data_IF_472235840376
#
_entry.id   IF_472235840376
#
_cell.length_a   1.000
_cell.length_b   1.000
_cell.length_c   1.000
_cell.angle_alpha   90.00
_cell.angle_beta   90.00
_cell.angle_gamma   90.00
#
_symmetry.space_group_name_H-M   'P 1'
#
loop_
_entity.id
_entity.type
_entity.pdbx_description
1 polymer ?
#
# COMPACT_ATOMS: atom_id res chain seq x y z
N UNK A 1 22.05 5.68 22.51
CA UNK A 1 20.54 5.07 21.54
C UNK A 1 20.74 6.38 20.00
N UNK A 2 20.55 5.97 19.34
CA UNK A 2 21.18 7.01 18.37
C UNK A 2 19.72 7.36 17.90
N UNK A 3 19.66 8.75 17.58
CA UNK A 3 18.36 9.25 17.59
C UNK A 3 18.71 9.31 15.90
N UNK A 4 18.27 8.59 14.98
CA UNK A 4 18.30 8.33 13.43
C UNK A 4 17.53 9.80 12.94
N UNK A 5 18.10 10.10 12.35
CA UNK A 5 18.21 11.77 11.76
C UNK A 5 16.02 11.72 11.34
N UNK A 6 15.64 13.02 11.26
CA UNK A 6 14.46 13.48 11.10
C UNK A 6 13.89 13.06 9.66
N UNK A 7 14.23 12.14 9.13
CA UNK A 7 14.00 11.53 7.96
C UNK A 7 12.98 11.01 7.76
N UNK A 8 11.89 10.80 7.11
CA UNK A 8 10.55 9.97 7.33
C UNK A 8 10.88 8.69 6.59
N UNK A 9 10.71 7.55 7.81
CA UNK A 9 10.90 5.93 7.09
C UNK A 9 9.61 5.52 5.71
N UNK A 10 9.68 5.30 4.63
CA UNK A 10 8.85 4.78 4.18
C UNK A 10 8.77 3.28 4.03
N UNK A 11 7.58 3.18 4.02
CA UNK A 11 7.24 1.38 4.50
C UNK A 11 6.10 0.90 3.83
N UNK A 12 5.38 0.23 3.24
CA UNK A 12 4.58 -0.59 2.97
C UNK A 12 3.17 -0.88 3.87
N UNK A 13 1.66 -0.82 3.52
CA UNK A 13 0.58 -0.53 4.43
C UNK A 13 -0.58 -1.22 3.13
N UNK A 14 -1.03 -2.01 3.84
CA UNK A 14 -2.34 -2.40 3.62
C UNK A 14 -3.64 -2.09 4.53
N UNK A 15 -4.07 -1.28 3.94
CA UNK A 15 -5.47 -0.78 4.60
C UNK A 15 -6.98 -1.43 4.42
N UNK A 16 -8.35 -1.53 5.30
CA UNK A 16 -9.25 -1.61 4.42
C UNK A 16 -10.21 -0.81 3.96
N UNK A 17 -10.63 -0.58 3.18
CA UNK A 17 -11.29 1.43 2.32
C UNK A 17 -12.93 0.70 2.87
N UNK A 18 -13.10 1.51 3.76
CA UNK A 18 -14.61 1.84 4.34
C UNK A 18 -15.15 3.18 3.50
N UNK A 19 -15.87 2.77 2.48
CA UNK A 19 -15.74 4.32 2.03
C UNK A 19 -15.23 5.01 1.26
N UNK A 20 -14.66 6.04 1.88
CA UNK A 20 -13.64 7.08 1.48
C UNK A 20 -12.59 7.03 3.10
N UNK A 21 -12.70 5.96 3.32
CA UNK A 21 -11.89 6.64 4.70
C UNK A 21 -11.11 5.42 5.12
N UNK A 22 -10.09 4.89 5.45
CA UNK A 22 -8.43 4.42 5.58
C UNK A 22 -8.58 3.87 6.89
N UNK A 23 -8.99 2.04 7.09
CA UNK A 23 -8.80 1.49 8.17
C UNK A 23 -7.95 0.73 8.51
N UNK A 24 -7.30 0.32 9.43
CA UNK A 24 -6.07 -0.66 10.11
C UNK A 24 -7.31 -2.07 10.03
N UNK A 25 -6.30 -2.73 9.73
CA UNK A 25 -6.81 -4.33 9.18
C UNK A 25 -7.19 -4.74 10.39
N UNK A 26 -5.72 -4.41 11.74
CA UNK A 26 -5.84 -5.37 12.86
C UNK A 26 -5.87 -4.52 13.96
N UNK A 27 -6.45 -3.39 14.22
CA UNK A 27 -7.17 -2.77 14.86
C UNK A 27 -8.64 -1.81 14.06
N UNK A 28 -9.45 -1.88 15.02
CA UNK A 28 -10.48 -0.66 14.88
C UNK A 28 -10.30 0.71 14.64
N UNK A 29 -9.04 0.84 13.83
CA UNK A 29 -8.35 2.44 13.91
C UNK A 29 -8.41 2.97 12.66
N UNK A 30 -9.17 4.44 12.68
CA UNK A 30 -9.51 5.18 11.16
C UNK A 30 -8.11 5.66 11.08
N UNK A 31 -7.82 6.07 9.81
CA UNK A 31 -6.57 6.57 9.46
C UNK A 31 -7.42 7.97 9.26
N UNK A 32 -6.84 8.92 9.97
CA UNK A 32 -7.46 10.65 9.08
C UNK A 32 -5.81 11.19 8.06
N UNK A 33 -6.62 11.95 7.27
CA UNK A 33 -6.03 12.39 5.86
C UNK A 33 -4.18 13.44 7.07
N UNK A 34 -3.62 13.18 6.14
CA UNK A 34 -2.03 14.05 6.39
C UNK A 34 -1.75 12.98 7.70
N UNK A 35 -1.29 13.66 8.47
CA UNK A 35 -0.60 13.20 10.02
C UNK A 35 -1.64 12.69 11.22
N UNK A 36 -1.20 11.37 11.17
CA UNK A 36 -1.55 10.67 12.45
C UNK A 36 -0.46 10.28 13.52
N UNK A 37 -0.88 10.78 14.45
CA UNK A 37 -0.13 10.44 15.85
C UNK A 37 -0.62 9.60 16.35
N UNK A 38 0.19 8.08 16.96
CA UNK A 38 -0.08 7.43 17.70
C UNK A 38 -0.37 7.90 19.12
N UNK A 39 -1.06 6.21 20.10
CA UNK A 39 -1.54 6.71 21.32
C UNK A 39 -1.26 5.55 21.80
N UNK A 40 -0.69 5.11 22.96
CA UNK A 40 -0.31 3.95 23.85
C UNK A 40 -1.66 3.25 24.16
N UNK A 41 -2.05 1.62 23.04
CA UNK A 41 -3.12 1.19 23.35
C UNK A 41 -2.71 -0.05 24.46
N UNK A 42 -1.78 0.34 25.56
CA UNK A 42 -1.75 -0.55 27.14
C UNK A 42 -2.68 -0.22 27.82
N UNK A 43 -3.89 -1.24 27.89
CA UNK A 43 -5.02 -0.80 28.89
C UNK A 43 -5.06 -1.28 30.22
N UNK A 44 -4.31 -2.37 30.43
CA UNK A 44 -3.41 -2.86 31.84
C UNK A 44 -2.34 -2.52 32.03
N UNK A 45 -1.35 -1.70 31.86
CA UNK A 45 -0.05 -1.48 31.59
C UNK A 45 -0.10 -0.03 31.85
N UNK A 46 1.05 0.53 32.46
CA UNK A 46 1.95 1.47 32.16
C UNK A 46 1.94 1.95 30.86
N UNK A 47 1.12 3.08 30.72
CA UNK A 47 0.98 3.91 29.21
C UNK A 47 2.69 4.03 28.92
N UNK A 48 2.87 3.57 27.83
CA UNK A 48 4.82 4.13 27.04
C UNK A 48 4.66 6.00 27.03
N UNK A 49 5.72 6.60 27.63
CA UNK A 49 5.88 7.69 27.79
C UNK A 49 5.61 8.41 26.05
N UNK A 50 6.31 7.87 25.26
CA UNK A 50 6.02 8.05 23.39
C UNK A 50 6.05 6.94 22.93
N UNK A 51 4.99 7.16 22.10
CA UNK A 51 4.62 5.49 21.08
C UNK A 51 5.39 6.06 19.97
N UNK A 52 6.06 4.90 19.48
CA UNK A 52 6.33 3.22 19.89
C UNK A 52 7.24 3.03 21.09
N UNK A 53 6.40 2.52 22.37
CA UNK A 53 6.99 2.50 23.63
C UNK A 53 8.43 1.06 23.84
N UNK A 54 9.18 1.15 24.16
CA UNK A 54 10.18 -0.09 24.01
C UNK A 54 9.20 -1.74 24.44
N UNK A 55 9.02 -2.44 23.56
CA UNK A 55 8.37 -3.81 23.85
C UNK A 55 6.78 -3.81 23.96
N UNK A 56 6.29 -2.52 22.97
CA UNK A 56 4.64 -1.85 23.26
C UNK A 56 4.63 -2.13 21.92
N UNK A 57 2.83 -2.25 21.78
CA UNK A 57 2.19 -2.38 19.88
C UNK A 57 1.57 -1.24 20.17
N UNK A 58 1.89 -0.24 20.46
CA UNK A 58 1.44 0.80 20.00
C UNK A 58 2.20 1.36 18.86
N UNK A 59 1.96 2.63 18.40
CA UNK A 59 2.62 2.81 16.92
C UNK A 59 1.92 2.50 15.58
N UNK A 60 2.13 3.06 14.34
CA UNK A 60 1.48 2.83 13.01
C UNK A 60 2.87 1.97 12.62
N UNK A 61 2.45 0.73 12.47
CA UNK A 61 3.21 -0.10 11.53
C UNK A 61 2.89 -0.02 10.42
N UNK A 62 4.62 -0.51 9.86
CA UNK A 62 4.47 -0.76 8.22
C UNK A 62 5.56 -1.60 7.67
N UNK A 63 5.56 -1.90 6.94
CA UNK A 63 6.41 -3.48 5.97
C UNK A 63 7.52 -3.00 5.74
N UNK A 64 8.77 -3.36 5.56
CA UNK A 64 9.59 -2.93 4.51
C UNK A 64 9.47 -3.35 2.95
N UNK A 65 8.32 -4.25 2.65
CA UNK A 65 8.14 -4.60 1.52
C UNK A 65 6.32 -4.90 1.69
N UNK A 66 5.59 -5.22 0.23
CA UNK A 66 4.44 -5.27 0.09
C UNK A 66 3.86 -6.47 0.36
N UNK A 67 4.94 -7.71 -0.09
CA UNK A 67 4.57 -8.99 0.12
C UNK A 67 4.30 -9.46 1.41
N UNK A 68 4.85 -8.72 2.32
CA UNK A 68 4.81 -9.36 3.77
C UNK A 68 3.19 -8.44 4.50
N UNK A 69 2.83 -7.19 3.67
CA UNK A 69 1.73 -6.69 3.79
C UNK A 69 0.25 -7.84 3.53
N UNK A 70 0.64 -8.33 2.44
CA UNK A 70 -0.24 -9.01 1.86
C UNK A 70 -0.24 -10.79 2.66
N UNK A 71 1.09 -10.92 3.22
CA UNK A 71 1.08 -12.14 4.06
C UNK A 71 0.20 -12.43 5.54
N UNK A 72 0.82 -10.79 6.01
CA UNK A 72 -0.17 -10.54 7.48
C UNK A 72 -1.61 -10.60 7.50
N UNK A 73 -2.11 -9.80 5.89
CA UNK A 73 -3.58 -10.14 6.50
C UNK A 73 -4.10 -11.27 5.57
N UNK A 74 -3.38 -12.52 4.73
CA UNK A 74 -3.93 -13.49 4.28
C UNK A 74 -5.18 -14.47 5.26
N UNK A 75 -4.34 -14.87 6.29
CA UNK A 75 -5.42 -15.62 6.93
C UNK A 75 -7.06 -14.60 7.60
N UNK A 76 -6.68 -13.27 7.44
CA UNK A 76 -8.02 -12.58 7.73
C UNK A 76 -9.20 -12.20 6.81
N UNK A 77 -8.34 -12.17 5.60
CA UNK A 77 -8.99 -12.11 4.03
C UNK A 77 -9.89 -13.79 3.27
N UNK A 78 -10.45 -13.84 4.41
CA UNK A 78 -11.12 -15.45 4.09
C UNK A 78 -11.67 -14.74 2.60
N UNK A 79 -12.47 -15.69 1.65
CA UNK A 79 -13.67 -15.56 0.28
C UNK A 79 -14.58 -14.72 0.73
N UNK A 80 -15.00 -14.66 2.00
CA UNK A 80 -16.28 -14.01 2.39
C UNK A 80 -16.20 -13.00 2.65
N UNK A 81 -15.23 -12.70 3.28
CA UNK A 81 -14.65 -11.64 4.06
C UNK A 81 -14.75 -10.23 3.37
N UNK A 82 -14.28 -10.25 1.89
CA UNK A 82 -14.20 -8.71 1.14
C UNK A 82 -15.32 -7.95 1.19
N UNK A 83 -16.40 -8.54 0.73
CA UNK A 83 -18.29 -7.62 0.80
C UNK A 83 -18.43 -7.35 2.55
N UNK A 84 -17.75 -7.36 3.82
CA UNK A 84 -18.05 -6.86 4.46
C UNK A 84 -17.16 -6.16 5.42
N UNK A 85 -15.49 -6.78 5.23
CA UNK A 85 -14.53 -5.73 5.88
C UNK A 85 -14.24 -4.69 5.40
N UNK A 86 -14.89 -4.67 4.04
CA UNK A 86 -14.20 -3.11 3.07
C UNK A 86 -12.97 -3.83 1.78
N UNK A 87 -13.27 -2.80 1.22
CA UNK A 87 -11.83 -3.31 0.41
C UNK A 87 -10.76 -2.88 0.41
N UNK A 88 -9.43 -3.75 0.39
CA UNK A 88 -7.82 -4.08 0.81
C UNK A 88 -7.79 -2.85 -0.44
N UNK A 89 -6.94 -1.78 0.26
CA UNK A 89 -6.29 -1.04 -0.33
C UNK A 89 -4.85 -0.90 -0.26
N UNK A 90 -3.49 -1.01 -0.94
CA UNK A 90 -2.19 -1.29 -0.58
C UNK A 90 -1.66 0.29 -0.84
N UNK A 91 -0.73 0.93 -0.18
CA UNK A 91 -0.21 1.78 -0.30
C UNK A 91 1.59 2.19 0.30
N UNK A 92 1.87 2.90 0.35
CA UNK A 92 3.20 3.90 0.75
C UNK A 92 2.80 4.88 2.09
N UNK A 93 3.44 4.66 3.41
CA UNK A 93 3.30 5.71 4.57
C UNK A 93 4.38 5.98 4.68
N UNK A 94 4.66 7.19 4.86
CA UNK A 94 5.47 7.84 5.47
C UNK A 94 5.45 8.14 7.01
N UNK A 95 6.64 7.44 7.99
CA UNK A 95 6.56 7.34 9.88
C UNK A 95 7.95 7.77 10.31
N UNK A 96 7.50 8.63 10.96
CA UNK A 96 8.54 10.07 11.83
C UNK A 96 8.25 9.43 13.37
N UNK A 97 9.26 10.73 14.05
CA UNK A 97 8.71 10.93 15.44
C UNK A 97 9.65 9.49 16.04
N UNK A 98 9.19 8.71 17.32
CA UNK A 98 9.60 7.61 17.83
C UNK A 98 9.33 6.70 16.65
N UNK A 99 10.50 5.96 16.18
CA UNK A 99 10.76 4.95 15.41
C UNK A 99 11.16 3.49 16.31
N UNK A 100 10.54 2.51 16.19
CA UNK A 100 11.32 1.04 16.50
C UNK A 100 11.31 0.06 15.21
N UNK A 101 12.71 0.13 14.97
CA UNK A 101 12.45 -1.02 13.90
C UNK A 101 12.48 -2.60 14.28
N UNK A 102 11.81 -3.68 13.54
CA UNK A 102 11.40 -5.08 13.58
C UNK A 102 12.28 -5.76 12.71
N UNK A 103 13.33 -5.41 12.64
CA UNK A 103 14.45 -6.61 12.11
C UNK A 103 14.27 -6.06 10.81
N UNK A 104 13.74 -7.06 9.98
CA UNK A 104 13.47 -7.20 8.11
C UNK A 104 12.12 -6.92 8.21
N UNK A 105 11.21 -7.03 8.81
CA UNK A 105 10.21 -7.24 8.60
C UNK A 105 9.00 -5.60 8.14
N UNK A 106 10.10 -4.53 8.87
CA UNK A 106 9.12 -3.28 9.19
C UNK A 106 9.54 -2.72 10.38
N UNK A 107 8.46 -1.46 10.35
CA UNK A 107 8.85 -0.53 11.64
C UNK A 107 7.28 0.06 12.41
N UNK A 108 7.60 0.24 13.78
CA UNK A 108 6.24 1.32 14.36
C UNK A 108 6.91 2.48 14.11
N UNK A 109 5.93 3.55 13.78
CA UNK A 109 6.10 5.12 14.02
C UNK A 109 5.08 5.82 14.69
N UNK A 110 6.08 6.56 15.63
CA UNK A 110 4.85 7.52 16.51
C UNK A 110 3.90 8.31 16.07
N UNK A 111 4.39 9.04 14.81
CA UNK A 111 3.46 9.78 14.02
C UNK A 111 3.81 9.16 12.51
N UNK A 112 2.21 8.84 11.25
CA UNK A 112 2.51 8.76 9.87
C UNK A 112 1.48 9.60 9.05
N UNK A 113 2.03 9.32 8.13
CA UNK A 113 0.79 10.15 6.86
C UNK A 113 1.07 8.61 5.96
N UNK A 114 -0.16 8.11 5.42
CA UNK A 114 -0.43 7.60 3.48
C UNK A 114 0.37 9.00 2.82
N UNK A 115 1.22 8.37 1.82
CA UNK A 115 1.64 9.15 0.75
C UNK A 115 1.81 8.85 -0.86
N UNK A 116 1.08 7.31 -0.84
CA UNK A 116 0.84 6.97 -2.05
C UNK A 116 -0.40 5.79 -1.85
N UNK A 117 -1.64 5.26 -2.57
CA UNK A 117 -2.01 4.75 -2.93
C UNK A 117 -2.22 3.66 -4.37
N UNK A 118 -2.64 2.06 -4.24
CA UNK A 118 -2.19 1.87 -5.35
C UNK A 118 -3.74 1.11 -5.68
N UNK A 119 -3.89 1.19 -6.97
CA UNK A 119 -5.16 1.08 -7.70
C UNK A 119 -5.34 -0.01 -8.12
N UNK A 120 -4.60 -0.90 -8.65
CA UNK A 120 -4.74 -2.13 -9.04
C UNK A 120 -4.02 -3.84 -8.08
N UNK A 121 -3.23 -3.26 -7.01
CA UNK A 121 -2.93 -4.45 -6.03
C UNK A 121 -4.67 -4.46 -5.47
N UNK A 122 -5.06 -5.58 -5.66
CA UNK A 122 -5.39 -6.68 -4.48
C UNK A 122 -6.04 -8.02 -5.36
N UNK A 123 -5.71 -9.40 -5.39
CA UNK A 123 -6.56 -10.46 -5.21
C UNK A 123 -4.81 -11.23 -5.10
N UNK A 124 -4.38 -11.81 -4.22
CA UNK A 124 -4.07 -13.89 -4.16
C UNK A 124 -4.28 -14.10 -5.19
N UNK A 125 -3.26 -14.48 -6.32
CA UNK A 125 -3.69 -15.20 -7.66
C UNK A 125 -4.87 -15.97 -7.36
N UNK A 126 -5.77 -15.84 -7.91
CA UNK A 126 -6.91 -16.52 -7.78
C UNK A 126 -8.62 -15.91 -8.05
N UNK A 127 -8.20 -14.73 -7.62
CA UNK A 127 -9.84 -13.95 -7.14
C UNK A 127 -9.76 -12.77 -8.73
N UNK A 128 -10.03 -13.68 -9.59
CA UNK A 128 -10.51 -12.87 -10.88
C UNK A 128 -12.24 -12.01 -10.54
N UNK A 129 -11.53 -10.37 -11.05
CA UNK A 129 -12.82 -9.63 -10.44
C UNK A 129 -14.02 -9.56 -11.52
N UNK A 130 -15.05 -9.80 -10.58
CA UNK A 130 -16.18 -9.65 -10.98
C UNK A 130 -16.93 -8.13 -11.71
N UNK A 131 -17.09 -7.79 -13.00
CA UNK A 131 -16.97 -6.48 -13.59
C UNK A 131 -18.00 -5.57 -12.59
N UNK A 132 -19.18 -5.80 -11.98
CA UNK A 132 -19.42 -4.74 -10.73
C UNK A 132 -18.30 -4.51 -9.58
N UNK A 133 -17.55 -5.26 -9.89
CA UNK A 133 -16.26 -4.91 -8.08
C UNK A 133 -15.35 -3.54 -8.86
N UNK A 134 -14.95 -3.96 -10.08
CA UNK A 134 -13.99 -2.64 -10.85
C UNK A 134 -14.79 -1.10 -10.57
N UNK A 135 -16.47 -0.96 -10.71
CA UNK A 135 -17.16 0.35 -10.70
C UNK A 135 -16.91 0.87 -9.69
N UNK A 136 -17.53 -0.16 -8.58
CA UNK A 136 -17.37 0.70 -6.99
C UNK A 136 -15.94 0.74 -6.68
N UNK A 137 -15.18 0.09 -6.76
CA UNK A 137 -13.66 -0.06 -6.48
C UNK A 137 -12.95 1.74 -7.52
N UNK A 138 -13.85 1.96 -8.20
CA UNK A 138 -12.89 3.73 -8.63
C UNK A 138 -13.73 4.55 -7.93
N UNK A 139 -14.65 4.58 -7.68
CA UNK A 139 -15.93 5.32 -6.89
C UNK A 139 -14.65 5.62 -4.94
N UNK A 140 -14.63 4.56 -4.85
CA UNK A 140 -13.75 4.22 -3.52
C UNK A 140 -12.35 4.84 -3.78
N UNK A 141 -11.64 4.71 -4.04
CA UNK A 141 -9.95 4.83 -4.98
C UNK A 141 -10.44 6.46 -5.07
N UNK A 142 -11.01 7.10 -5.94
CA UNK A 142 -10.99 8.58 -6.33
C UNK A 142 -11.60 8.93 -4.89
N UNK A 143 -12.70 9.07 -4.27
CA UNK A 143 -13.32 9.54 -2.54
C UNK A 143 -12.18 9.16 -1.53
N UNK A 144 -11.05 8.46 -1.86
CA UNK A 144 -9.51 7.92 -1.26
C UNK A 144 -8.59 9.27 -1.31
N UNK A 145 -8.90 9.24 -2.80
CA UNK A 145 -7.67 10.15 -3.36
C UNK A 145 -8.50 12.12 -2.65
N UNK A 146 -9.03 12.15 -3.22
CA UNK A 146 -10.08 13.53 -2.92
C UNK A 146 -9.41 13.83 -1.40
N UNK A 147 -9.92 13.04 -0.11
CA UNK A 147 -9.96 12.89 1.18
C UNK A 147 -8.41 13.01 1.79
N UNK A 148 -8.24 12.45 0.72
CA UNK A 148 -6.13 12.15 1.69
C UNK A 148 -5.19 13.06 0.93
N UNK A 149 -5.72 13.09 -0.07
CA UNK A 149 -4.85 14.45 -0.51
C UNK A 149 -3.66 13.70 -1.62
N UNK A 150 -3.75 12.31 -1.65
CA UNK A 150 -2.28 11.46 -2.32
C UNK A 150 -2.72 10.67 -3.71
N UNK A 151 -1.61 10.63 -4.15
CA UNK A 151 -1.66 10.12 -5.82
C UNK A 151 -2.55 8.84 -5.09
N UNK A 152 -3.31 8.06 -6.47
CA UNK A 152 -3.77 6.56 -6.75
C UNK A 152 -2.74 6.16 -8.09
N UNK A 153 -2.43 5.40 -8.08
CA UNK A 153 -1.79 5.30 -9.49
C UNK A 153 -1.55 3.62 -9.32
N UNK A 154 -1.32 3.18 -10.47
CA UNK A 154 -1.39 1.55 -10.84
C UNK A 154 0.52 0.85 -9.99
N UNK A 155 1.00 0.05 -9.41
CA UNK A 155 2.11 -0.17 -9.15
C UNK A 155 2.52 -0.57 -10.06
N UNK A 156 2.13 -1.40 -11.00
CA UNK A 156 3.08 -1.24 -12.45
C UNK A 156 3.49 0.17 -13.14
N UNK A 157 2.70 1.54 -12.49
CA UNK A 157 2.94 2.79 -12.89
C UNK A 157 4.10 3.64 -12.41
N UNK A 158 3.93 3.10 -11.39
CA UNK A 158 4.84 3.39 -9.99
C UNK A 158 6.25 3.42 -9.62
N UNK A 159 6.40 1.83 -10.46
CA UNK A 159 7.61 1.43 -10.81
C UNK A 159 8.32 1.67 -12.22
N UNK A 160 7.68 1.52 -13.36
CA UNK A 160 7.73 2.27 -14.26
C UNK A 160 8.47 3.86 -14.49
N UNK A 161 7.93 4.24 -13.60
CA UNK A 161 8.06 5.71 -13.47
C UNK A 161 9.10 6.28 -12.41
N UNK A 162 9.51 5.23 -11.30
CA UNK A 162 10.44 5.29 -10.49
C UNK A 162 10.10 5.86 -9.39
N UNK A 163 8.68 6.36 -9.64
CA UNK A 163 8.09 6.88 -8.11
C UNK A 163 8.24 6.59 -6.79
N UNK A 164 8.47 5.28 -6.56
CA UNK A 164 8.66 4.23 -4.99
C UNK A 164 9.76 4.52 -4.66
N UNK A 165 11.33 4.57 -5.87
CA UNK A 165 12.39 4.92 -5.41
C UNK A 165 12.41 6.86 -4.76
N UNK A 166 11.55 7.64 -5.75
CA UNK A 166 11.63 9.15 -5.25
C UNK A 166 10.94 8.76 -4.07
N UNK A 167 10.03 8.31 -3.77
CA UNK A 167 9.44 8.27 -2.49
C UNK A 167 10.45 7.82 -1.41
N UNK A 168 11.54 7.34 -1.07
CA UNK A 168 12.23 6.77 -0.44
C UNK A 168 11.72 4.97 0.12
N UNK A 169 11.08 4.53 -0.77
CA UNK A 169 11.12 3.23 -0.63
C UNK A 169 12.09 2.56 -1.07
N UNK A 170 12.82 1.39 -0.11
CA UNK A 170 14.12 1.05 -0.25
C UNK A 170 14.11 -0.24 -1.22
N UNK A 171 14.81 -0.57 -1.39
CA UNK A 171 15.66 -1.17 -2.89
C UNK A 171 14.47 -2.66 -2.76
N UNK A 172 14.30 -3.28 -1.34
CA UNK A 172 13.98 -4.78 -1.32
C UNK A 172 12.57 -4.58 -1.72
N UNK A 173 11.53 -3.61 -1.02
CA UNK A 173 10.38 -3.45 -1.38
C UNK A 173 10.18 -3.16 -3.14
N UNK A 174 11.01 -2.35 -3.37
CA UNK A 174 10.94 -2.20 -5.01
C UNK A 174 11.22 -3.51 -5.90
N UNK A 175 11.99 -4.38 -5.27
CA UNK A 175 11.86 -5.52 -5.69
C UNK A 175 10.93 -6.65 -5.73
N UNK A 176 10.20 -6.73 -4.33
CA UNK A 176 9.16 -7.46 -4.16
C UNK A 176 8.04 -7.17 -4.88
N UNK A 177 7.50 -5.76 -5.00
CA UNK A 177 6.53 -4.92 -6.00
C UNK A 177 6.87 -5.47 -7.22
N UNK A 178 8.08 -5.24 -8.08
CA UNK A 178 8.56 -5.86 -9.34
C UNK A 178 7.79 -6.94 -9.54
N UNK A 179 8.38 -7.80 -8.33
CA UNK A 179 7.87 -9.61 -8.72
C UNK A 179 6.75 -9.68 -8.50
N UNK A 180 5.54 -9.02 -7.83
CA UNK A 180 4.26 -9.32 -7.54
C UNK A 180 3.64 -8.47 -9.03
N UNK A 181 4.45 -8.25 -9.67
CA UNK A 181 3.71 -8.20 -11.64
C UNK A 181 3.79 -8.93 -12.45
N UNK A 182 4.64 -9.62 -11.68
CA UNK A 182 5.24 -11.22 -12.95
C UNK A 182 6.18 -10.53 -13.74
N UNK A 183 6.43 -11.27 -14.77
CA UNK A 183 6.71 -11.19 -16.22
C UNK A 183 5.94 -10.22 -17.01
N UNK A 184 6.57 -9.06 -17.37
CA UNK A 184 5.87 -7.93 -18.01
C UNK A 184 5.45 -9.00 -19.47
N UNK A 185 4.24 -8.64 -19.65
CA UNK A 185 3.56 -9.21 -21.17
C UNK A 185 4.14 -8.94 -22.07
N UNK A 186 4.81 -9.45 -22.56
CA UNK A 186 5.75 -9.70 -24.18
C UNK A 186 5.28 -8.90 -24.76
N UNK A 187 5.92 -7.88 -24.62
CA UNK A 187 6.01 -6.36 -26.04
C UNK A 187 5.50 -7.76 -27.14
N UNK A 188 4.30 -7.53 -27.67
CA UNK A 188 4.24 -7.96 -29.19
C UNK A 188 5.36 -7.67 -30.31
N UNK A 189 5.99 -8.48 -30.59
CA UNK A 189 6.71 -8.07 -31.99
C UNK A 189 6.09 -6.97 -32.69
N UNK A 190 6.72 -6.27 -33.42
CA UNK A 190 6.13 -4.80 -34.01
C UNK A 190 5.08 -5.70 -35.48
N UNK A 191 5.48 -6.66 -35.99
CA UNK A 191 5.32 -7.47 -36.95
C UNK A 191 3.73 -8.28 -36.22
N UNK A 192 3.32 -7.97 -35.15
CA UNK A 192 2.06 -8.12 -34.52
C UNK A 192 0.73 -7.36 -34.35
N UNK A 193 1.68 -6.07 -34.29
CA UNK A 193 0.88 -4.74 -34.05
C UNK A 193 0.29 -4.16 -35.87
N UNK A 194 -0.90 -4.78 -36.12
CA UNK A 194 -1.84 -5.03 -37.37
C UNK A 194 -0.91 -4.07 -38.64
N UNK A 195 -0.72 -5.30 -39.58
CA UNK A 195 -0.17 -4.72 -40.53
C UNK A 195 -0.59 -3.30 -41.39
N UNK A 196 0.12 -2.60 -41.79
CA UNK A 196 -0.02 -1.36 -42.37
C UNK A 196 -0.64 -1.57 -43.44
N UNK A 197 -2.18 -1.17 -44.20
CA UNK A 197 -2.81 -1.21 -45.34
C UNK A 197 -1.75 -1.34 -45.95
N UNK A 198 -1.97 -2.03 -47.09
CA UNK A 198 -0.72 -2.25 -48.03
C UNK A 198 -1.37 -0.75 -49.30
N UNK A 199 -0.42 -0.05 -49.93
CA UNK A 199 -0.77 0.41 -50.74
C UNK A 199 -1.48 0.28 -51.77
N UNK A 200 -2.59 1.27 -52.36
CA UNK A 200 -3.36 0.94 -53.36
C UNK A 200 -3.05 0.64 -54.29
N UNK A 201 -2.36 -0.68 -55.00
CA UNK A 201 -2.15 -1.06 -56.59
C UNK A 201 -2.73 0.16 -57.41
N UNK A 202 -2.20 0.70 -58.25
CA UNK A 202 -2.44 1.68 -59.29
C UNK A 202 -1.99 0.57 -60.67
N UNK A 203 -3.63 0.85 -61.15
CA UNK A 203 -3.31 -0.24 -62.47
C UNK A 203 -3.65 0.96 -63.65
#
# INVERSE_FOLDING_TARGET
METVGSEPLIGWRLWRALGDTLVSWIAEENWAPGENAAECLAQHRTPCEAPPGAGCRCGYWATFGPERCLHLVRPRIGERALGFYGRPVLGLVAGWGEVTIHGREGFRAGRAAPVLLFNDVVAPRGLRPLRGWHRRRGATLEGLRRRYGVPVVSLRAALQQGVLAELGAGETGIAEAAQMLGPQPREYPPALKGGQPSPPTTG
#
